data_IF_736249066180
#
_entry.id   IF_736249066180
#
_cell.length_a   1.000
_cell.length_b   1.000
_cell.length_c   1.000
_cell.angle_alpha   90.00
_cell.angle_beta   90.00
_cell.angle_gamma   90.00
#
_symmetry.space_group_name_H-M   'P 1'
#
loop_
_entity.id
_entity.type
_entity.pdbx_description
1 polymer ?
#
# COMPACT_ATOMS: atom_id res chain seq x y z
N UNK A 1 -30.88 9.10 -5.53
CA UNK A 1 -30.30 9.74 -5.98
C UNK A 1 -31.26 11.25 -5.52
N UNK A 2 -32.02 11.68 -4.78
CA UNK A 2 -32.80 12.70 -4.60
C UNK A 2 -32.01 13.77 -3.43
N UNK A 3 -31.03 12.80 -2.64
CA UNK A 3 -29.95 13.64 -1.75
C UNK A 3 -29.21 14.58 -1.37
N UNK A 4 -29.04 14.71 -3.24
CA UNK A 4 -28.16 16.28 -3.84
C UNK A 4 -28.61 17.32 -4.95
N UNK A 5 -29.63 17.15 -5.13
CA UNK A 5 -30.06 18.44 -6.20
C UNK A 5 -29.74 20.01 -5.15
N UNK A 6 -30.01 20.27 -3.94
CA UNK A 6 -29.70 21.62 -3.65
C UNK A 6 -28.81 21.41 -3.02
N UNK A 7 -27.34 21.06 -2.91
CA UNK A 7 -26.01 21.02 -2.50
C UNK A 7 -25.19 22.05 -3.48
N UNK A 8 -24.33 22.68 -3.03
CA UNK A 8 -23.32 23.77 -3.66
C UNK A 8 -22.88 22.54 -4.19
N UNK A 9 -22.02 23.28 -5.90
CA UNK A 9 -21.01 22.20 -7.07
C UNK A 9 -19.90 22.28 -5.47
N UNK A 10 -19.23 23.30 -5.11
CA UNK A 10 -18.14 22.69 -3.82
C UNK A 10 -18.05 21.95 -3.25
N UNK A 11 -19.67 21.04 -2.26
CA UNK A 11 -19.79 20.01 -2.05
C UNK A 11 -19.63 18.84 -2.75
N UNK A 12 -20.64 19.16 -3.66
CA UNK A 12 -20.39 18.05 -4.38
C UNK A 12 -18.87 17.53 -4.94
N UNK A 13 -18.16 18.09 -5.14
CA UNK A 13 -16.59 18.32 -5.90
C UNK A 13 -15.81 17.77 -4.86
N UNK A 14 -16.02 17.96 -3.55
CA UNK A 14 -15.20 17.71 -2.42
C UNK A 14 -16.11 16.70 -1.70
N UNK A 15 -16.73 16.18 -1.88
CA UNK A 15 -17.55 14.82 -1.33
C UNK A 15 -16.70 14.08 -2.04
N UNK A 16 -16.72 14.27 -3.78
CA UNK A 16 -16.54 12.95 -4.60
C UNK A 16 -14.50 12.84 -4.07
N UNK A 17 -14.15 13.77 -4.04
CA UNK A 17 -12.84 14.48 -3.79
C UNK A 17 -12.34 13.44 -2.76
N UNK A 18 -12.90 13.17 -1.43
CA UNK A 18 -13.17 12.72 -0.05
C UNK A 18 -12.68 11.35 -0.33
N UNK A 19 -14.15 10.84 -1.16
CA UNK A 19 -13.92 9.62 -1.11
C UNK A 19 -13.25 9.11 -1.95
N UNK A 20 -12.50 9.64 -3.05
CA UNK A 20 -11.63 9.00 -3.73
C UNK A 20 -10.36 8.98 -2.64
N UNK A 21 -9.83 9.86 -2.09
CA UNK A 21 -9.07 9.97 -0.82
C UNK A 21 -9.33 8.68 0.19
N UNK A 22 -10.12 8.43 0.60
CA UNK A 22 -10.64 7.69 1.65
C UNK A 22 -10.14 6.10 0.73
N UNK A 23 -10.84 5.82 -0.40
CA UNK A 23 -10.55 4.58 -0.83
C UNK A 23 -9.45 4.71 -1.29
N UNK A 24 -8.90 5.67 -1.71
CA UNK A 24 -7.45 5.05 -2.33
C UNK A 24 -6.44 4.85 -0.74
N UNK A 25 -7.06 6.13 -0.11
CA UNK A 25 -6.28 5.25 1.86
C UNK A 25 -6.26 3.59 2.41
N UNK A 26 -7.51 3.36 1.93
CA UNK A 26 -8.19 1.89 1.92
C UNK A 26 -7.21 0.95 1.38
N UNK A 27 -7.24 1.40 0.03
CA UNK A 27 -6.20 0.62 -1.17
C UNK A 27 -4.63 0.35 -0.70
N UNK A 28 -4.62 1.57 0.27
CA UNK A 28 -2.72 1.39 0.75
C UNK A 28 -2.76 0.94 1.68
N UNK A 29 -3.83 1.10 2.84
CA UNK A 29 -3.92 0.38 4.15
C UNK A 29 -3.87 -1.07 3.62
N UNK A 30 -4.34 -1.97 2.91
CA UNK A 30 -4.78 -3.47 2.56
C UNK A 30 -3.60 -3.98 1.73
N UNK A 31 -2.93 -2.99 1.37
CA UNK A 31 -1.75 -3.35 0.38
C UNK A 31 -0.45 -3.46 1.91
N UNK A 32 -0.36 -2.70 2.51
CA UNK A 32 0.22 -2.95 3.95
C UNK A 32 0.23 -4.10 4.10
N UNK A 33 -0.99 -4.26 4.55
CA UNK A 33 -1.39 -5.41 5.37
C UNK A 33 -1.31 -6.79 4.59
N UNK A 34 -1.02 -6.65 3.20
CA UNK A 34 -0.49 -8.09 2.45
C UNK A 34 0.92 -7.85 2.48
N UNK A 35 1.36 -6.78 2.57
CA UNK A 35 3.40 -6.66 2.92
C UNK A 35 3.41 -7.62 4.10
N UNK A 36 2.72 -7.70 5.27
CA UNK A 36 3.16 -7.95 6.19
C UNK A 36 2.72 -9.54 6.10
N UNK A 37 1.62 -9.49 5.58
CA UNK A 37 0.96 -10.91 5.93
C UNK A 37 2.54 -12.10 4.90
N UNK A 38 2.90 -11.42 3.78
CA UNK A 38 3.83 -11.93 3.25
C UNK A 38 5.27 -11.87 3.76
N UNK A 39 5.69 -10.77 4.32
CA UNK A 39 6.18 -10.82 4.98
C UNK A 39 6.52 -11.50 6.14
N UNK A 40 5.93 -12.10 6.97
CA UNK A 40 5.88 -13.04 8.25
C UNK A 40 5.90 -14.33 7.46
N UNK A 41 5.10 -14.71 6.91
CA UNK A 41 5.17 -16.16 6.23
C UNK A 41 6.78 -16.44 5.42
N UNK A 42 7.64 -15.39 5.00
CA UNK A 42 8.70 -15.57 4.68
C UNK A 42 9.99 -15.42 6.19
N UNK A 43 9.47 -14.79 6.59
CA UNK A 43 10.39 -14.36 7.79
C UNK A 43 10.59 -15.76 8.68
N UNK A 44 9.47 -16.07 9.01
CA UNK A 44 9.28 -17.31 10.22
C UNK A 44 10.38 -18.35 9.58
N UNK A 45 10.43 -18.47 8.32
CA UNK A 45 11.42 -19.55 7.44
C UNK A 45 12.21 -18.96 7.39
N UNK A 46 13.22 -18.03 7.03
CA UNK A 46 14.46 -17.58 7.48
C UNK A 46 14.60 -18.01 8.76
N UNK A 47 14.22 -17.31 9.84
CA UNK A 47 14.47 -16.97 11.32
C UNK A 47 15.17 -19.10 12.02
N UNK A 48 14.31 -19.76 11.90
CA UNK A 48 14.90 -21.31 12.19
C UNK A 48 16.22 -21.67 11.19
N UNK A 49 16.28 -21.31 9.91
CA UNK A 49 17.64 -21.75 9.11
C UNK A 49 18.82 -20.75 9.46
N UNK A 50 17.84 -19.59 10.02
CA UNK A 50 19.45 -18.27 10.45
C UNK A 50 20.09 -19.09 12.06
N UNK A 51 19.20 -19.52 12.95
CA UNK A 51 19.61 -20.17 14.50
C UNK A 51 20.32 -21.72 14.43
N UNK A 52 19.40 -22.36 13.06
CA UNK A 52 20.59 -23.59 12.68
C UNK A 52 22.15 -23.15 12.36
N UNK A 53 22.33 -22.71 11.80
CA UNK A 53 23.32 -22.10 11.12
C UNK A 53 24.24 -21.56 12.21
N UNK A 54 23.83 -20.48 13.13
CA UNK A 54 24.21 -19.94 14.39
C UNK A 54 24.92 -21.62 15.64
N UNK A 55 23.92 -22.22 15.56
CA UNK A 55 24.59 -23.34 16.14
C UNK A 55 25.35 -24.40 15.58
N UNK A 56 25.25 -24.68 14.34
CA UNK A 56 26.51 -25.27 13.52
C UNK A 56 27.23 -24.85 13.87
N UNK A 57 27.69 -23.27 14.06
CA UNK A 57 28.68 -22.21 14.43
C UNK A 57 29.37 -22.75 15.46
N UNK A 58 28.71 -22.68 16.87
CA UNK A 58 29.12 -22.56 17.96
C UNK A 58 29.38 -24.09 18.37
N UNK A 59 28.50 -25.34 17.81
CA UNK A 59 28.81 -26.75 17.53
C UNK A 59 30.61 -27.21 16.97
N UNK A 60 30.86 -26.17 15.77
CA UNK A 60 32.34 -25.73 15.53
C UNK A 60 33.16 -25.31 16.08
N UNK A 61 33.18 -23.98 17.29
CA UNK A 61 33.81 -23.68 17.91
C UNK A 61 33.90 -24.66 19.26
N UNK A 62 33.31 -25.26 20.19
CA UNK A 62 33.40 -26.07 21.16
C UNK A 62 33.93 -27.13 20.31
N UNK A 63 33.87 -28.13 19.59
CA UNK A 63 34.55 -28.76 19.03
C UNK A 63 35.96 -28.79 18.61
N UNK A 64 36.67 -27.45 17.97
CA UNK A 64 37.80 -26.82 17.89
C UNK A 64 38.23 -26.76 19.61
N UNK A 65 37.73 -26.19 20.24
CA UNK A 65 38.26 -25.50 21.94
C UNK A 65 38.51 -26.88 22.44
N UNK A 66 37.95 -27.96 22.05
CA UNK A 66 37.68 -29.21 22.73
C UNK A 66 39.45 -30.00 22.34
N UNK A 67 39.26 -29.93 20.80
CA UNK A 67 40.29 -30.52 20.40
C UNK A 67 41.83 -29.99 20.87
N UNK A 68 41.62 -28.31 20.90
CA UNK A 68 42.85 -27.60 21.34
C UNK A 68 43.12 -27.94 23.17
N UNK A 69 42.67 -27.94 23.46
CA UNK A 69 42.27 -28.46 25.38
C UNK A 69 43.27 -29.91 25.32
N UNK A 70 42.46 -30.87 24.59
CA UNK A 70 43.07 -32.26 24.54
C UNK A 70 44.63 -31.72 24.09
N UNK A 71 44.92 -31.30 22.78
CA UNK A 71 46.51 -31.03 22.43
C UNK A 71 47.54 -30.28 23.52
N UNK A 72 46.94 -28.95 23.30
CA UNK A 72 47.77 -27.83 24.69
C UNK A 72 47.63 -27.77 25.75
N UNK A 73 46.47 -28.31 26.43
CA UNK A 73 45.99 -28.11 27.93
C UNK A 73 46.09 -26.60 28.67
N UNK A 74 46.28 -25.64 27.95
CA UNK A 74 46.45 -24.06 28.21
C UNK A 74 45.10 -24.02 28.99
N UNK A 75 45.42 -23.02 29.73
CA UNK A 75 43.77 -21.97 30.66
C UNK A 75 43.30 -21.58 29.94
N UNK A 76 43.29 -21.19 28.99
CA UNK A 76 42.82 -20.05 27.47
C UNK A 76 41.93 -21.48 26.85
N UNK A 77 42.56 -22.78 26.60
CA UNK A 77 41.67 -23.51 25.98
C UNK A 77 40.61 -24.26 26.41
N UNK A 78 40.90 -24.52 27.82
CA UNK A 78 39.53 -24.91 28.95
C UNK A 78 38.65 -23.90 28.98
N UNK A 79 39.22 -23.05 29.49
CA UNK A 79 38.15 -21.76 29.29
C UNK A 79 36.99 -21.48 28.18
N UNK A 80 37.69 -21.65 26.99
CA UNK A 80 37.32 -21.52 25.66
C UNK A 80 36.31 -22.57 25.66
N UNK A 81 36.30 -24.08 26.34
CA UNK A 81 35.46 -25.20 25.92
C UNK A 81 34.23 -24.88 26.92
N UNK A 82 35.03 -24.64 27.62
CA UNK A 82 33.31 -24.55 29.25
C UNK A 82 32.34 -23.16 28.61
N UNK A 83 33.09 -22.11 27.93
CA UNK A 83 32.01 -21.02 27.86
C UNK A 83 31.58 -21.31 26.17
N UNK A 84 32.23 -22.37 25.29
CA UNK A 84 31.29 -22.63 23.89
C UNK A 84 30.46 -23.95 24.46
N UNK A 85 30.56 -24.78 25.16
CA UNK A 85 30.04 -25.57 25.97
C UNK A 85 28.33 -25.38 26.02
N UNK A 86 28.70 -23.99 27.23
CA UNK A 86 27.67 -23.48 27.95
C UNK A 86 26.57 -22.43 26.83
N UNK A 87 26.88 -22.02 26.02
CA UNK A 87 26.38 -21.61 24.89
C UNK A 87 25.82 -22.93 23.70
N UNK A 88 26.39 -23.83 23.51
CA UNK A 88 25.68 -24.86 22.79
C UNK A 88 24.46 -25.56 23.78
N UNK A 89 25.02 -25.61 25.05
CA UNK A 89 24.07 -26.01 26.02
C UNK A 89 22.37 -25.35 26.01
N UNK A 90 22.73 -23.98 26.27
CA UNK A 90 21.30 -22.37 25.98
C UNK A 90 20.85 -23.04 24.39
N UNK A 91 21.53 -23.50 23.71
CA UNK A 91 20.94 -23.71 22.27
C UNK A 91 20.41 -24.79 22.21
N UNK A 92 20.76 -26.08 22.65
CA UNK A 92 20.25 -26.98 22.73
C UNK A 92 18.38 -26.99 23.44
N UNK A 93 18.53 -26.42 24.54
CA UNK A 93 17.61 -25.79 25.75
C UNK A 93 16.27 -25.40 24.44
N UNK A 94 16.96 -24.92 23.44
CA UNK A 94 15.80 -24.04 23.14
C UNK A 94 14.82 -24.80 21.99
N UNK A 95 15.83 -26.17 22.05
CA UNK A 95 15.24 -27.32 20.48
C UNK A 95 14.39 -28.41 20.98
N UNK A 96 13.55 -28.75 20.34
CA UNK A 96 12.48 -29.88 20.47
C UNK A 96 13.45 -31.03 21.30
N UNK A 97 12.55 -30.99 22.84
CA UNK A 97 13.15 -32.04 23.57
C UNK A 97 12.23 -33.42 23.61
N UNK A 98 11.32 -33.39 22.56
CA UNK A 98 10.39 -34.61 22.87
C UNK A 98 10.04 -35.54 21.73
N UNK A 99 9.89 -36.54 21.29
CA UNK A 99 9.32 -37.02 19.99
C UNK A 99 8.24 -36.01 19.31
N UNK A 100 8.07 -36.33 17.98
CA UNK A 100 6.89 -35.76 17.58
C UNK A 100 6.91 -36.42 16.34
N UNK A 101 5.30 -36.37 15.69
CA UNK A 101 5.10 -36.77 14.59
C UNK A 101 4.87 -36.10 13.58
N UNK A 102 5.65 -34.67 13.58
CA UNK A 102 6.07 -33.59 12.12
C UNK A 102 7.56 -33.76 12.26
N UNK A 103 7.94 -34.63 11.01
CA UNK A 103 8.80 -34.55 10.74
C UNK A 103 10.45 -33.78 10.63
N UNK A 104 10.05 -32.75 10.83
CA UNK A 104 10.58 -31.57 11.06
C UNK A 104 11.21 -31.03 12.53
N UNK A 105 10.28 -31.32 13.33
CA UNK A 105 10.54 -31.49 14.80
C UNK A 105 11.03 -32.81 15.71
N UNK A 106 10.38 -33.46 14.91
CA UNK A 106 11.40 -35.29 14.68
C UNK A 106 12.99 -34.92 14.81
N UNK A 107 13.39 -34.38 13.48
CA UNK A 107 14.54 -34.55 13.30
C UNK A 107 15.11 -33.40 14.39
N UNK A 108 15.05 -32.25 14.98
CA UNK A 108 14.91 -31.09 15.52
C UNK A 108 15.54 -31.90 16.82
N UNK A 109 14.68 -33.20 17.20
CA UNK A 109 14.43 -34.14 18.48
C UNK A 109 16.01 -34.70 18.04
N UNK A 110 16.15 -35.38 17.07
CA UNK A 110 17.24 -36.16 17.11
C UNK A 110 18.27 -35.50 16.81
N UNK A 111 18.95 -34.11 16.45
CA UNK A 111 19.78 -33.71 16.26
C UNK A 111 20.36 -32.93 17.65
N UNK A 112 18.88 -32.48 18.65
CA UNK A 112 19.17 -32.48 20.07
C UNK A 112 19.80 -33.67 20.91
N UNK A 113 18.89 -34.55 20.38
CA UNK A 113 19.66 -35.68 21.23
C UNK A 113 21.29 -35.91 20.99
N UNK A 114 21.83 -35.87 19.62
CA UNK A 114 22.99 -36.24 19.43
C UNK A 114 23.81 -35.12 19.82
N UNK A 115 23.22 -33.69 20.06
CA UNK A 115 23.60 -32.61 20.28
C UNK A 115 24.64 -32.99 22.26
N UNK A 116 23.31 -33.44 22.52
CA UNK A 116 23.14 -33.73 24.80
C UNK A 116 24.86 -35.52 24.38
N UNK A 117 24.59 -35.92 23.22
CA UNK A 117 25.99 -36.98 23.37
C UNK A 117 26.88 -36.56 23.63
N UNK A 118 27.32 -35.51 21.93
CA UNK A 118 28.52 -34.56 22.22
C UNK A 118 28.74 -34.10 23.20
N UNK A 119 27.83 -33.01 24.08
CA UNK A 119 28.11 -32.55 25.18
C UNK A 119 28.84 -33.81 26.48
N UNK A 120 28.17 -34.67 26.32
CA UNK A 120 28.41 -35.76 27.65
C UNK A 120 29.49 -36.39 27.09
N UNK A 121 30.02 -36.69 26.00
CA UNK A 121 31.57 -37.36 25.65
C UNK A 121 32.68 -36.30 25.76
N UNK A 122 32.56 -34.99 25.38
CA UNK A 122 33.00 -34.08 25.32
C UNK A 122 33.66 -33.88 26.72
N UNK A 123 32.66 -33.60 27.80
CA UNK A 123 32.76 -33.23 29.18
C UNK A 123 33.45 -34.26 29.92
N UNK A 124 33.17 -35.68 29.48
CA UNK A 124 33.93 -36.83 29.50
C UNK A 124 35.91 -37.14 29.27
N UNK A 125 36.05 -37.14 27.85
CA UNK A 125 37.04 -36.52 27.85
C UNK A 125 37.90 -35.39 28.15
N UNK A 126 37.37 -34.23 28.41
CA UNK A 126 38.01 -33.34 29.27
C UNK A 126 38.49 -34.01 30.21
N UNK A 127 37.27 -34.55 31.31
CA UNK A 127 37.54 -35.43 32.88
C UNK A 127 38.64 -36.13 32.57
N UNK A 128 38.93 -36.58 31.85
CA UNK A 128 39.85 -37.91 31.76
C UNK A 128 40.98 -37.07 31.39
N UNK A 129 41.44 -35.97 30.88
CA UNK A 129 42.66 -35.18 30.39
C UNK A 129 42.96 -35.00 30.95
N UNK A 130 42.31 -34.03 32.33
CA UNK A 130 42.57 -33.65 33.51
C UNK A 130 43.22 -34.82 34.30
N UNK A 131 42.74 -36.05 34.67
CA UNK A 131 43.08 -37.00 35.56
C UNK A 131 44.23 -37.43 35.10
N UNK A 132 44.57 -37.35 33.63
CA UNK A 132 45.93 -37.64 33.18
C UNK A 132 45.42 -39.28 32.80
N UNK A 133 44.51 -39.05 32.33
CA UNK A 133 44.33 -40.73 31.72
C UNK A 133 44.34 -40.59 30.12
N UNK A 134 44.65 -42.07 29.88
CA UNK A 134 45.50 -41.96 28.60
C UNK A 134 44.47 -42.85 27.47
N UNK A 135 43.51 -43.29 28.26
CA UNK A 135 42.32 -43.80 27.06
C UNK A 135 42.04 -43.32 26.02
N UNK A 136 41.36 -42.26 26.35
CA UNK A 136 41.41 -41.57 24.95
C UNK A 136 39.91 -41.95 24.44
N UNK A 137 39.44 -42.57 24.54
CA UNK A 137 37.93 -43.44 24.25
C UNK A 137 36.70 -42.18 24.20
N UNK A 138 36.75 -41.65 25.41
CA UNK A 138 35.73 -40.08 25.32
C UNK A 138 35.92 -39.81 24.27
N UNK A 139 37.02 -38.88 24.03
CA UNK A 139 37.34 -38.34 22.95
C UNK A 139 37.16 -38.91 21.68
N UNK A 140 37.56 -39.87 21.33
CA UNK A 140 36.91 -40.69 19.81
C UNK A 140 35.53 -40.76 19.51
N UNK A 141 34.81 -40.72 21.27
CA UNK A 141 33.26 -40.82 21.11
C UNK A 141 32.60 -39.70 20.81
N UNK A 142 33.25 -38.24 21.22
CA UNK A 142 32.85 -37.17 20.96
C UNK A 142 32.98 -36.60 19.60
N UNK A 143 34.09 -36.97 18.73
CA UNK A 143 34.66 -36.68 17.33
C UNK A 143 33.02 -37.68 16.70
N UNK A 144 33.13 -38.70 17.00
CA UNK A 144 31.83 -39.84 16.20
C UNK A 144 30.65 -39.07 16.47
N UNK A 145 30.33 -38.39 17.79
CA UNK A 145 28.88 -38.06 17.88
C UNK A 145 28.80 -36.33 16.86
N UNK A 146 29.72 -35.55 17.21
CA UNK A 146 30.17 -34.73 15.95
C UNK A 146 29.66 -34.67 14.93
N UNK A 147 30.34 -35.89 14.26
CA UNK A 147 30.05 -36.48 13.02
C UNK A 147 28.99 -36.48 12.69
N UNK A 148 28.25 -37.27 13.37
CA UNK A 148 26.66 -37.82 13.41
C UNK A 148 25.75 -36.58 13.38
N UNK A 149 26.40 -35.69 14.27
CA UNK A 149 25.52 -34.31 14.75
C UNK A 149 25.62 -33.25 13.06
N UNK A 150 26.65 -33.37 12.73
CA UNK A 150 27.01 -32.20 11.58
C UNK A 150 25.70 -32.89 10.30
N UNK A 151 25.85 -34.41 9.82
CA UNK A 151 24.90 -35.07 9.08
C UNK A 151 24.01 -34.72 9.42
N UNK A 152 23.22 -34.67 10.76
CA UNK A 152 21.57 -34.41 10.99
C UNK A 152 21.58 -33.39 10.70
N UNK A 153 22.88 -32.44 11.28
CA UNK A 153 22.43 -30.36 10.87
C UNK A 153 21.79 -30.36 9.37
N UNK A 154 22.73 -31.22 8.63
CA UNK A 154 22.63 -30.58 7.38
C UNK A 154 21.49 -31.40 6.60
N UNK A 155 20.57 -32.71 7.26
CA UNK A 155 19.69 -33.27 6.93
C UNK A 155 18.56 -32.35 7.35
N UNK A 156 18.08 -31.82 8.95
CA UNK A 156 17.77 -30.60 9.17
C UNK A 156 17.41 -28.87 8.65
N UNK A 157 18.93 -28.78 7.93
CA UNK A 157 18.92 -27.87 7.22
C UNK A 157 18.09 -28.11 5.70
N UNK A 158 17.95 -28.98 5.32
CA UNK A 158 17.56 -29.29 4.00
C UNK A 158 16.02 -29.58 4.35
N UNK A 159 15.74 -30.35 5.17
CA UNK A 159 13.88 -30.32 5.82
C UNK A 159 13.10 -28.67 5.81
N UNK A 160 14.20 -28.00 6.84
CA UNK A 160 13.92 -26.70 6.30
C UNK A 160 13.36 -25.75 5.12
N UNK A 161 14.40 -25.98 4.39
CA UNK A 161 14.09 -25.72 2.97
C UNK A 161 13.46 -26.29 2.32
N UNK A 162 13.15 -27.76 2.47
CA UNK A 162 11.94 -27.71 1.47
C UNK A 162 10.90 -27.75 2.44
N UNK A 163 10.57 -27.74 3.56
CA UNK A 163 9.53 -27.39 4.28
C UNK A 163 8.46 -26.08 4.07
N UNK A 164 9.47 -24.71 3.72
CA UNK A 164 9.90 -23.65 3.86
C UNK A 164 9.78 -23.75 2.23
N UNK A 165 10.15 -24.19 1.18
CA UNK A 165 9.84 -24.47 0.22
C UNK A 165 8.28 -24.72 -0.70
N UNK A 166 7.95 -26.00 0.08
CA UNK A 166 6.62 -26.22 0.23
C UNK A 166 5.48 -24.91 0.88
N UNK A 167 5.75 -24.65 2.18
CA UNK A 167 4.95 -23.18 2.24
C UNK A 167 4.74 -22.16 1.20
N UNK A 168 6.11 -22.06 0.45
CA UNK A 168 6.11 -20.91 -0.73
C UNK A 168 5.35 -21.62 -1.66
N UNK A 169 5.60 -22.48 -1.93
CA UNK A 169 4.78 -22.92 -3.44
C UNK A 169 3.50 -23.38 -3.42
N UNK A 170 2.72 -23.99 -1.63
CA UNK A 170 1.52 -23.82 -1.56
C UNK A 170 0.65 -22.43 -1.37
N UNK A 171 1.63 -21.49 -1.28
CA UNK A 171 0.92 -20.32 -0.93
C UNK A 171 1.07 -19.20 -1.86
N UNK A 172 2.09 -19.41 -3.08
CA UNK A 172 2.03 -18.70 -4.17
C UNK A 172 1.19 -18.93 -5.37
N UNK A 173 0.48 -19.75 -5.56
CA UNK A 173 -0.83 -19.69 -5.85
C UNK A 173 -1.76 -19.07 -4.89
N UNK A 174 -2.20 -18.73 -3.85
CA UNK A 174 -2.94 -17.89 -3.24
C UNK A 174 -2.41 -16.62 -3.53
N UNK A 175 -1.10 -16.54 -2.92
CA UNK A 175 -0.33 -15.29 -2.91
C UNK A 175 -0.77 -14.41 -4.40
N UNK A 176 -0.61 -15.30 -5.81
CA UNK A 176 -0.72 -14.83 -6.94
C UNK A 176 -2.27 -14.80 -7.29
N UNK A 177 -3.10 -15.75 -6.80
CA UNK A 177 -4.52 -14.86 -6.73
C UNK A 177 -5.01 -13.77 -5.86
N UNK A 178 -4.23 -13.34 -5.77
CA UNK A 178 -4.67 -12.16 -4.62
C UNK A 178 -4.18 -11.07 -5.36
N UNK A 179 -2.64 -11.06 -6.04
CA UNK A 179 -2.34 -10.30 -6.63
C UNK A 179 -3.09 -9.99 -8.18
N UNK A 180 -3.54 -11.46 -8.69
CA UNK A 180 -4.70 -11.13 -9.87
C UNK A 180 -5.98 -10.04 -9.12
N UNK A 181 -6.78 -10.18 -8.33
CA UNK A 181 -7.98 -10.15 -7.47
C UNK A 181 -7.47 -8.70 -7.10
N UNK A 182 -6.15 -8.14 -6.79
CA UNK A 182 -6.24 -6.67 -6.63
C UNK A 182 -5.93 -6.20 -7.80
N UNK A 183 -4.84 -6.25 -8.91
CA UNK A 183 -4.99 -5.80 -10.27
C UNK A 183 -5.86 -5.55 -11.17
N UNK A 184 -6.91 -6.46 -10.83
CA UNK A 184 -8.58 -6.20 -10.97
C UNK A 184 -9.22 -5.42 -10.61
N UNK A 185 -8.94 -5.40 -9.63
CA UNK A 185 -9.58 -3.98 -8.31
C UNK A 185 -8.96 -2.54 -8.62
N UNK A 186 -7.77 -2.67 -8.70
CA UNK A 186 -7.23 -1.48 -9.45
C UNK A 186 -7.18 -1.26 -10.61
N UNK A 187 -7.43 -1.85 -11.40
CA UNK A 187 -8.20 -1.51 -12.84
C UNK A 187 -9.47 -0.49 -13.03
N UNK A 188 -10.39 -1.65 -12.59
CA UNK A 188 -11.33 -1.24 -12.53
C UNK A 188 -12.09 0.00 -11.61
N UNK A 189 -10.94 0.35 -10.45
CA UNK A 189 -10.81 1.35 -9.49
C UNK A 189 -10.57 2.54 -10.58
N UNK A 190 -9.77 2.05 -11.36
CA UNK A 190 -8.79 3.53 -12.38
C UNK A 190 -9.89 3.80 -13.55
N UNK A 191 -10.66 3.07 -14.24
CA UNK A 191 -11.85 3.28 -14.96
C UNK A 191 -12.81 4.07 -14.11
N UNK A 192 -13.37 3.70 -13.41
CA UNK A 192 -13.75 4.69 -12.81
C UNK A 192 -13.79 5.82 -11.99
N UNK A 193 -12.76 6.18 -11.10
CA UNK A 193 -12.25 7.22 -11.07
C UNK A 193 -12.12 8.51 -12.30
N UNK A 194 -11.60 7.99 -13.54
CA UNK A 194 -11.92 8.24 -15.11
C UNK A 194 -13.22 8.88 -15.43
N UNK A 195 -14.01 8.28 -15.27
CA UNK A 195 -15.32 7.96 -15.02
C UNK A 195 -16.01 9.14 -14.42
N UNK A 196 -15.66 9.31 -13.20
CA UNK A 196 -16.30 9.99 -12.04
C UNK A 196 -15.27 11.19 -12.60
N UNK A 197 -14.17 11.50 -12.85
CA UNK A 197 -14.07 12.74 -13.31
C UNK A 197 -13.96 13.35 -14.54
N UNK A 198 -14.59 12.63 -15.71
CA UNK A 198 -14.91 13.01 -16.95
C UNK A 198 -16.48 13.15 -16.58
N UNK A 199 -17.07 12.85 -15.76
CA UNK A 199 -18.69 13.47 -15.54
C UNK A 199 -18.76 14.55 -14.38
N UNK A 200 -18.02 14.93 -13.66
CA UNK A 200 -17.88 15.74 -12.90
C UNK A 200 -17.48 17.04 -13.90
N UNK A 201 -15.88 17.38 -14.46
CA UNK A 201 -15.56 18.02 -15.33
C UNK A 201 -16.60 18.44 -16.46
N UNK A 202 -17.71 17.59 -16.88
CA UNK A 202 -18.78 17.69 -17.92
C UNK A 202 -19.90 18.51 -17.59
N UNK A 203 -20.13 18.34 -16.11
CA UNK A 203 -21.14 19.49 -15.25
C UNK A 203 -20.83 20.68 -15.15
N UNK A 204 -19.58 21.10 -15.21
CA UNK A 204 -18.65 22.45 -15.16
C UNK A 204 -18.56 23.00 -16.96
N UNK A 205 -18.00 22.65 -17.48
CA UNK A 205 -17.04 22.85 -18.61
C UNK A 205 -18.18 22.96 -19.81
N UNK A 206 -19.47 22.02 -19.79
CA UNK A 206 -19.87 22.57 -20.55
C UNK A 206 -21.49 23.50 -20.73
N UNK A 207 -21.63 24.07 -18.85
CA UNK A 207 -22.55 24.99 -18.87
C UNK A 207 -21.04 26.67 -19.44
N UNK A 208 -20.04 26.17 -18.94
CA UNK A 208 -19.42 27.39 -19.34
C UNK A 208 -19.26 27.80 -20.46
N UNK A 209 -18.91 27.12 -21.22
CA UNK A 209 -19.06 26.67 -22.50
C UNK A 209 -20.31 27.75 -23.64
N UNK A 210 -21.20 26.63 -23.05
CA UNK A 210 -22.53 27.41 -23.52
C UNK A 210 -22.92 29.05 -22.80
N UNK A 211 -22.22 29.44 -21.90
CA UNK A 211 -22.61 30.99 -21.28
C UNK A 211 -21.90 31.61 -22.09
N UNK A 212 -19.97 31.15 -22.20
CA UNK A 212 -19.01 31.69 -23.05
C UNK A 212 -19.43 32.08 -24.80
N UNK A 213 -20.37 31.28 -25.20
CA UNK A 213 -20.99 31.17 -26.83
C UNK A 213 -22.09 32.32 -26.68
N UNK A 214 -22.94 32.77 -25.95
CA UNK A 214 -23.84 32.95 -25.70
C UNK A 214 -23.45 34.88 -25.36
N UNK A 215 -22.28 35.05 -24.51
CA UNK A 215 -21.79 36.24 -24.31
C UNK A 215 -21.26 36.96 -24.91
N UNK A 216 -20.04 35.67 -26.10
CA UNK A 216 -19.86 36.34 -27.65
C UNK A 216 -20.36 37.03 -28.24
N UNK A 217 -22.29 36.63 -28.76
CA UNK A 217 -22.89 36.95 -29.72
C UNK A 217 -24.19 38.14 -28.93
N UNK A 218 -23.61 38.44 -27.91
CA UNK A 218 -24.62 39.77 -27.32
C UNK A 218 -23.34 40.85 -27.18
N UNK A 219 -22.14 40.33 -27.23
CA UNK A 219 -20.78 41.12 -27.67
C UNK A 219 -20.67 41.55 -29.03
N UNK A 220 -21.48 40.72 -30.00
CA UNK A 220 -21.62 41.24 -31.24
C UNK A 220 -22.77 41.79 -31.70
N UNK A 221 -23.58 42.10 -30.75
CA UNK A 221 -24.97 42.81 -30.70
C UNK A 221 -26.42 42.33 -31.14
N UNK A 222 -26.03 40.87 -31.00
CA UNK A 222 -26.73 40.03 -31.28
C UNK A 222 -27.37 39.57 -30.65
N UNK A 223 -28.89 39.96 -29.70
CA UNK A 223 -29.57 40.30 -28.40
C UNK A 223 -30.73 38.89 -28.51
N UNK A 224 -31.18 38.79 -29.61
CA UNK A 224 -31.88 36.78 -29.87
C UNK A 224 -31.24 35.94 -29.34
N UNK A 225 -30.63 36.15 -27.51
CA UNK A 225 -30.11 34.72 -27.98
C UNK A 225 -30.99 34.11 -26.89
N UNK A 226 -31.24 32.75 -27.04
CA UNK A 226 -32.09 31.98 -26.10
C UNK A 226 -31.33 32.12 -23.95
N UNK A 227 -32.86 31.85 -23.50
CA UNK A 227 -32.06 31.94 -21.89
C UNK A 227 -32.07 30.49 -21.81
N UNK A 228 -30.88 30.78 -20.75
CA UNK A 228 -30.18 29.24 -20.38
C UNK A 228 -31.62 28.30 -19.19
N UNK A 229 -32.65 29.20 -18.88
CA UNK A 229 -33.59 28.39 -18.11
C UNK A 229 -33.01 27.48 -17.18
N UNK A 230 -32.04 27.14 -16.32
CA UNK A 230 -31.45 26.86 -15.69
C UNK A 230 -32.11 26.41 -14.57
N UNK A 231 -32.28 24.79 -13.87
CA UNK A 231 -33.04 24.86 -12.52
C UNK A 231 -32.30 24.41 -11.60
N UNK A 232 -31.10 23.93 -12.03
CA UNK A 232 -29.97 23.63 -11.00
C UNK A 232 -30.13 24.96 -9.99
N UNK A 233 -29.96 24.39 -8.42
CA UNK A 233 -29.35 25.99 -7.41
C UNK A 233 -27.93 25.65 -7.08
N UNK A 234 -27.55 24.90 -7.37
CA UNK A 234 -26.02 25.02 -7.45
C UNK A 234 -25.28 26.41 -8.09
N UNK A 235 -23.94 26.96 -7.75
CA UNK A 235 -23.37 27.96 -8.60
C UNK A 235 -23.35 28.68 -9.97
N UNK A 236 -23.44 26.93 -10.66
CA UNK A 236 -23.59 27.19 -12.02
C UNK A 236 -25.02 27.33 -12.59
N UNK A 237 -26.24 27.22 -11.79
CA UNK A 237 -27.76 27.38 -12.16
C UNK A 237 -28.04 29.18 -11.38
N UNK A 238 -26.93 29.42 -10.40
CA UNK A 238 -26.81 31.10 -10.59
C UNK A 238 -26.15 32.20 -11.38
N UNK A 239 -25.38 31.18 -11.77
CA UNK A 239 -24.88 32.22 -12.81
C UNK A 239 -25.65 32.19 -13.84
N UNK A 240 -26.01 30.91 -14.26
CA UNK A 240 -26.77 30.76 -15.61
C UNK A 240 -28.24 31.92 -15.74
N UNK A 241 -28.81 31.96 -14.15
CA UNK A 241 -30.25 32.93 -13.91
C UNK A 241 -29.55 34.54 -13.87
N UNK A 242 -28.36 34.42 -13.34
CA UNK A 242 -27.74 36.13 -13.17
C UNK A 242 -27.79 36.45 -14.94
N UNK A 243 -27.15 35.91 -15.54
CA UNK A 243 -27.10 35.78 -17.53
C UNK A 243 -28.00 36.30 -17.93
N UNK A 244 -29.56 35.17 -17.61
CA UNK A 244 -30.53 35.64 -18.30
C UNK A 244 -31.33 36.91 -17.76
N UNK A 245 -31.16 37.13 -16.75
CA UNK A 245 -31.84 38.61 -15.68
C UNK A 245 -30.89 39.55 -16.69
N UNK A 246 -29.47 39.50 -17.34
CA UNK A 246 -28.57 40.54 -17.82
C UNK A 246 -29.27 40.91 -19.72
N UNK A 247 -29.68 39.15 -20.15
CA UNK A 247 -29.89 39.35 -21.66
C UNK A 247 -31.50 40.19 -21.60
N UNK A 248 -32.24 40.05 -20.41
CA UNK A 248 -33.39 40.44 -20.43
C UNK A 248 -33.48 42.15 -20.19
N UNK A 249 -32.79 42.36 -19.37
CA UNK A 249 -32.59 43.85 -19.09
C UNK A 249 -31.66 45.08 -20.33
N UNK A 250 -30.82 43.77 -20.82
CA UNK A 250 -30.90 44.70 -21.94
C UNK A 250 -31.76 44.71 -22.93
N UNK A 251 -32.52 43.53 -23.41
CA UNK A 251 -33.36 43.89 -24.78
C UNK A 251 -34.32 44.57 -24.00
N UNK A 252 -35.32 44.93 -22.88
CA UNK A 252 -35.95 45.99 -22.69
C UNK A 252 -35.60 47.28 -22.43
N UNK A 253 -33.91 47.53 -22.07
CA UNK A 253 -33.14 48.79 -22.70
C UNK A 253 -33.25 49.23 -23.96
N UNK A 254 -32.74 48.36 -24.76
CA UNK A 254 -32.73 48.58 -26.38
C UNK A 254 -34.64 49.02 -27.14
N UNK A 255 -35.50 48.31 -25.84
CA UNK A 255 -36.81 48.96 -26.21
C UNK A 255 -37.30 50.18 -25.94
N UNK A 256 -36.67 50.65 -24.95
CA UNK A 256 -37.09 51.70 -24.18
C UNK A 256 -36.50 52.62 -25.19
N UNK A 257 -35.17 52.47 -25.99
CA UNK A 257 -34.30 53.43 -26.58
C UNK A 257 -35.47 53.36 -28.23
N UNK A 258 -35.83 52.46 -28.57
CA UNK A 258 -36.62 52.79 -29.19
C UNK A 258 -37.93 53.65 -29.59
N UNK A 259 -38.57 53.60 -28.37
CA UNK A 259 -40.04 54.01 -27.98
C UNK A 259 -39.47 55.53 -27.78
N UNK A 260 -38.26 55.90 -26.91
CA UNK A 260 -37.78 57.13 -27.06
C UNK A 260 -37.78 57.77 -28.28
N UNK A 261 -36.94 56.77 -29.13
CA UNK A 261 -36.41 57.32 -30.46
C UNK A 261 -38.09 58.03 -31.26
N UNK A 262 -38.93 57.19 -31.20
CA UNK A 262 -40.04 57.03 -31.85
C UNK A 262 -40.80 58.17 -31.77
N UNK A 263 -40.67 58.42 -29.67
CA UNK A 263 -41.63 59.76 -29.76
C UNK A 263 -40.73 60.77 -30.27
N UNK A 264 -39.90 61.02 -30.08
CA UNK A 264 -39.14 61.95 -30.53
C UNK A 264 -39.04 62.61 -32.02
N UNK A 265 -39.06 61.73 -32.88
CA UNK A 265 -39.10 61.51 -34.38
C UNK A 265 -40.90 61.90 -34.65
N UNK A 266 -41.64 61.67 -33.58
CA UNK A 266 -43.25 61.81 -33.61
C UNK A 266 -43.13 64.12 -33.20
N UNK A 267 -42.21 64.37 -32.02
CA UNK A 267 -42.65 65.48 -31.70
C UNK A 267 -42.11 66.35 -32.46
N UNK A 268 -40.45 65.99 -33.46
CA UNK A 268 -39.92 66.58 -34.41
C UNK A 268 -40.87 66.76 -35.80
N UNK A 269 -41.79 65.61 -36.28
CA UNK A 269 -42.96 65.66 -37.24
C UNK A 269 -43.73 67.13 -36.94
N UNK A 270 -43.98 66.98 -36.00
CA UNK A 270 -45.29 68.37 -35.22
C UNK A 270 -44.39 69.76 -35.28
N UNK A 271 -43.47 69.68 -34.73
CA UNK A 271 -42.57 70.68 -34.72
C UNK A 271 -42.38 71.39 -36.52
N UNK A 272 -42.53 70.55 -37.53
CA UNK A 272 -41.83 71.28 -38.44
C UNK A 272 -43.13 71.25 -39.47
N UNK A 273 -44.53 70.90 -38.57
CA UNK A 273 -45.52 70.76 -39.27
C UNK A 273 -46.44 72.03 -38.77
N UNK A 274 -45.75 72.31 -37.53
CA UNK A 274 -45.91 73.57 -36.76
C UNK A 274 -45.58 74.74 -37.73
N UNK A 275 -44.16 74.58 -37.90
CA UNK A 275 -43.50 75.78 -38.56
C UNK A 275 -43.92 75.98 -39.82
N UNK A 276 -44.07 75.41 -40.59
CA UNK A 276 -44.77 75.19 -42.01
C UNK A 276 -45.97 76.11 -42.30
N UNK A 277 -47.19 75.65 -41.18
CA UNK A 277 -48.29 76.09 -40.83
C UNK A 277 -47.78 77.86 -40.47
N UNK A 278 -47.06 77.82 -40.04
CA UNK A 278 -46.68 79.26 -39.37
C UNK A 278 -45.93 80.00 -40.79
N UNK A 279 -45.08 79.29 -41.45
CA UNK A 279 -44.65 80.16 -42.45
C UNK A 279 -45.78 80.82 -43.48
N UNK A 280 -46.92 79.81 -43.83
CA UNK A 280 -48.15 79.48 -44.87
C UNK A 280 -48.78 80.58 -44.30
N UNK A 281 -48.99 81.39 -43.63
CA UNK A 281 -49.68 81.96 -42.61
C UNK A 281 -48.94 83.86 -42.26
N UNK A 282 -48.06 84.14 -43.34
CA UNK A 282 -47.27 85.03 -43.46
C UNK A 282 -47.39 85.59 -45.13
#
# INVERSE_FOLDING_TARGET
>A
MKLTENKSLRWKIMASIIAAFLIMSASLALTMLMEHYVLKSVGESYKSNSELNVFANDLARLENSLELYIEYRTFESIDAYYASSARVEDLCDAMQDSPSTNEVRQKEYVVNQFAQSFLYYSSKAVAERRANSTSGNFYLQSLECYRFLLEEIQKLNILYMQNNAEFYAADRNNINLLFKVYAVFFALFFVFILALLNFLIGKITRPLAEISSVALRVAQQDFDVPLFNKKSHDEIGNICRAFDRMIISIREYIDKIWEKARTENELRERQMEMQALYADAQ
#
